data_IF_518285081928
#
_entry.id   IF_518285081928
#
_cell.length_a   1.000
_cell.length_b   1.000
_cell.length_c   1.000
_cell.angle_alpha   90.00
_cell.angle_beta   90.00
_cell.angle_gamma   90.00
#
_symmetry.space_group_name_H-M   'P 1'
#
loop_
_entity.id
_entity.type
_entity.pdbx_description
1 polymer ?
#
# COMPACT_ATOMS: atom_id res chain seq x y z
N UNK A 1 19.13 -0.31 -29.88
CA UNK A 1 18.70 0.05 -28.22
C UNK A 1 20.11 -0.43 -27.21
N UNK A 2 20.47 -1.75 -27.50
CA UNK A 2 21.39 -2.23 -26.40
C UNK A 2 22.91 -2.00 -26.63
N UNK A 3 23.43 -1.26 -27.96
CA UNK A 3 24.04 -0.39 -28.20
C UNK A 3 24.75 0.45 -27.81
N UNK A 4 23.16 1.20 -27.48
CA UNK A 4 23.54 2.87 -27.23
C UNK A 4 23.48 2.60 -25.59
N UNK A 5 23.08 1.52 -24.45
CA UNK A 5 23.12 1.25 -23.16
C UNK A 5 25.05 1.20 -22.79
N UNK A 6 25.82 0.04 -24.14
CA UNK A 6 26.85 0.43 -23.77
C UNK A 6 27.82 0.90 -24.08
N UNK A 7 27.40 1.93 -24.82
CA UNK A 7 27.84 3.07 -25.51
C UNK A 7 28.06 4.41 -23.89
N UNK A 8 26.86 3.83 -23.09
CA UNK A 8 26.84 5.00 -22.42
C UNK A 8 26.72 4.56 -21.02
N UNK A 9 27.41 3.57 -20.87
CA UNK A 9 27.89 2.73 -19.44
C UNK A 9 28.48 3.63 -18.21
N UNK A 10 28.95 4.49 -19.00
CA UNK A 10 29.96 5.81 -17.53
C UNK A 10 29.06 6.64 -17.20
N UNK A 11 27.92 7.06 -17.92
CA UNK A 11 27.00 7.84 -17.59
C UNK A 11 25.83 7.25 -16.60
N UNK A 12 25.79 6.14 -17.11
CA UNK A 12 24.69 4.92 -16.68
C UNK A 12 25.48 4.55 -15.21
N UNK A 13 26.26 4.01 -14.77
CA UNK A 13 27.35 3.69 -13.74
C UNK A 13 27.65 4.93 -12.78
N UNK A 14 27.88 6.14 -13.62
CA UNK A 14 28.25 7.46 -12.83
C UNK A 14 27.40 7.83 -11.36
N UNK A 15 27.84 7.85 -10.42
CA UNK A 15 27.21 8.77 -8.80
C UNK A 15 25.95 9.50 -9.78
N UNK A 16 25.69 9.88 -10.20
CA UNK A 16 24.55 10.84 -10.87
C UNK A 16 23.93 10.03 -11.42
N UNK A 17 24.05 9.30 -12.27
CA UNK A 17 23.41 8.50 -13.26
C UNK A 17 22.49 7.72 -12.36
N UNK A 18 23.29 6.58 -11.78
CA UNK A 18 22.21 5.61 -10.74
C UNK A 18 21.59 6.19 -10.07
N UNK A 19 21.44 7.47 -9.55
CA UNK A 19 20.63 7.99 -8.69
C UNK A 19 19.44 8.18 -9.53
N UNK A 20 19.79 8.86 -10.96
CA UNK A 20 18.90 9.64 -12.07
C UNK A 20 17.87 7.84 -11.79
N UNK A 21 18.76 6.68 -12.69
CA UNK A 21 17.38 5.78 -12.99
C UNK A 21 17.08 5.05 -11.92
N UNK A 22 17.22 5.41 -10.45
CA UNK A 22 16.75 5.19 -9.13
C UNK A 22 15.31 5.88 -9.16
N UNK A 23 15.52 6.91 -9.16
CA UNK A 23 14.53 8.00 -9.28
C UNK A 23 13.77 7.72 -10.28
N UNK A 24 13.79 7.55 -11.49
CA UNK A 24 12.97 7.08 -12.87
C UNK A 24 12.15 5.90 -12.20
N UNK A 25 13.18 4.61 -11.52
CA UNK A 25 12.33 3.26 -11.18
C UNK A 25 11.16 3.51 -10.44
N UNK A 26 11.84 4.12 -10.08
CA UNK A 26 10.63 4.74 -8.49
C UNK A 26 9.74 5.27 -9.08
N UNK A 27 9.59 6.20 -9.83
CA UNK A 27 8.37 7.03 -10.54
C UNK A 27 7.39 5.86 -11.18
N UNK A 28 7.91 5.00 -12.35
CA UNK A 28 7.29 3.91 -12.97
C UNK A 28 6.88 2.81 -12.08
N UNK A 29 7.16 2.44 -11.19
CA UNK A 29 7.53 1.18 -10.16
C UNK A 29 6.49 1.67 -8.61
N UNK A 30 6.45 3.21 -8.44
CA UNK A 30 5.51 3.18 -7.50
C UNK A 30 4.30 3.32 -7.55
N UNK A 31 4.20 1.96 -7.60
CA UNK A 31 2.49 1.56 -7.35
C UNK A 31 2.05 2.22 -5.86
N UNK A 32 1.40 2.76 -6.21
CA UNK A 32 0.59 3.70 -5.23
C UNK A 32 -0.06 2.50 -4.17
N UNK A 33 0.65 2.98 -2.80
CA UNK A 33 -0.29 1.62 -1.93
C UNK A 33 -1.78 1.46 -2.26
N UNK A 34 -1.76 -0.02 -2.82
CA UNK A 34 -2.67 -0.36 -3.17
C UNK A 34 -4.03 -0.45 -1.55
N UNK A 35 -5.50 0.15 -2.33
CA UNK A 35 -6.06 0.77 -1.48
C UNK A 35 -6.34 -0.77 -1.29
N UNK A 36 -6.03 -1.55 -0.47
CA UNK A 36 -6.70 -2.83 0.27
C UNK A 36 -8.14 -3.48 -0.09
N UNK A 37 -8.22 -3.71 -1.66
CA UNK A 37 -9.68 -4.38 -2.24
C UNK A 37 -9.54 -5.64 -1.05
N UNK A 38 -10.07 -5.09 -0.12
CA UNK A 38 -10.76 -6.49 0.65
C UNK A 38 -12.52 -6.65 0.27
N UNK A 39 -12.28 -7.95 -0.10
CA UNK A 39 -13.88 -8.49 -0.61
C UNK A 39 -14.56 -9.12 0.86
N UNK A 40 -14.93 -8.65 1.19
CA UNK A 40 -15.59 -8.97 2.54
C UNK A 40 -16.92 -9.63 2.14
N UNK A 41 -17.41 -10.78 2.51
CA UNK A 41 -18.64 -11.46 2.30
C UNK A 41 -19.54 -11.43 3.43
N UNK A 42 -20.60 -10.68 3.80
CA UNK A 42 -21.24 -10.34 4.80
C UNK A 42 -22.25 -11.53 4.83
N UNK A 43 -22.53 -11.85 6.01
CA UNK A 43 -23.97 -13.42 6.76
C UNK A 43 -25.21 -12.34 6.44
N UNK A 44 -25.96 -13.22 7.03
CA UNK A 44 -27.69 -12.22 7.53
C UNK A 44 -27.18 -11.59 9.04
N UNK A 45 -27.20 -9.86 8.52
CA UNK A 45 -26.96 -9.51 10.19
C UNK A 45 -25.53 -8.85 10.20
N UNK A 46 -24.62 -9.22 9.46
CA UNK A 46 -23.50 -8.82 9.97
C UNK A 46 -22.69 -7.37 9.47
N UNK A 47 -21.81 -6.83 10.33
CA UNK A 47 -21.63 -5.23 9.89
C UNK A 47 -19.96 -5.55 9.66
N UNK A 48 -19.81 -5.13 8.36
CA UNK A 48 -18.23 -5.21 8.12
C UNK A 48 -17.34 -4.35 8.46
N UNK A 49 -16.49 -3.97 9.18
CA UNK A 49 -15.22 -3.32 9.35
C UNK A 49 -14.24 -3.27 8.74
N UNK A 50 -14.03 -2.34 7.92
CA UNK A 50 -12.55 -2.42 7.00
C UNK A 50 -11.30 -0.80 7.51
N UNK A 51 -10.75 -1.16 8.45
CA UNK A 51 -9.61 -0.09 8.25
C UNK A 51 -8.15 -0.76 7.72
N UNK A 52 -7.80 0.73 7.24
CA UNK A 52 -6.70 0.38 6.38
C UNK A 52 -5.50 0.70 7.11
N UNK A 53 -5.34 1.63 8.57
CA UNK A 53 -4.87 2.18 9.46
C UNK A 53 -4.95 1.97 11.01
N UNK A 54 -6.19 2.45 11.07
CA UNK A 54 -7.06 3.09 12.32
C UNK A 54 -8.32 1.93 12.36
N UNK A 55 -8.67 1.55 12.97
CA UNK A 55 -10.42 1.46 13.14
C UNK A 55 -10.76 1.47 14.65
N UNK A 56 -11.94 2.26 14.94
CA UNK A 56 -12.28 2.93 16.12
C UNK A 56 -13.77 2.43 16.23
N UNK A 57 -14.26 1.58 17.11
CA UNK A 57 -16.35 1.15 16.95
C UNK A 57 -16.10 1.15 18.11
N UNK A 58 -17.39 1.83 18.38
CA UNK A 58 -17.86 2.53 19.36
C UNK A 58 -20.09 1.81 19.41
N UNK A 59 -19.83 1.09 20.50
CA UNK A 59 -20.98 0.47 20.98
C UNK A 59 -21.49 0.61 21.98
N UNK A 60 -23.03 1.15 21.73
CA UNK A 60 -23.92 1.62 22.54
C UNK A 60 -24.08 0.12 23.90
N UNK A 61 -24.25 0.33 25.19
CA UNK A 61 -24.08 -0.91 26.22
C UNK A 61 -25.62 -1.02 26.35
N UNK A 62 -25.85 -2.32 25.32
CA UNK A 62 -27.21 -3.06 25.71
C UNK A 62 -27.52 -3.69 27.27
N UNK A 63 -28.94 -4.02 27.40
CA UNK A 63 -29.11 -3.90 29.12
C UNK A 63 -28.99 -5.24 29.24
N UNK A 64 -28.30 -6.20 28.17
CA UNK A 64 -27.71 -8.01 28.37
C UNK A 64 -26.36 -8.09 27.92
N UNK A 65 -25.79 -6.81 28.20
CA UNK A 65 -24.27 -6.68 27.90
C UNK A 65 -23.56 -7.15 29.01
N UNK A 66 -22.31 -8.22 28.99
CA UNK A 66 -21.77 -8.69 29.86
C UNK A 66 -20.99 -7.73 30.57
N UNK A 67 -20.97 -6.96 31.88
CA UNK A 67 -20.53 -6.07 32.67
C UNK A 67 -18.81 -6.31 32.41
N UNK A 68 -17.62 -5.72 31.92
CA UNK A 68 -16.38 -6.12 32.07
C UNK A 68 -16.17 -6.01 33.28
N UNK A 69 -15.92 -6.60 34.71
CA UNK A 69 -15.60 -6.39 35.49
C UNK A 69 -13.91 -6.05 36.20
#
# INVERSE_FOLDING_TARGET
MWAWAFKNKEWLFSGIGVVFIGWVGQLIFNKSSDSSTQTIRSGDGSINIQGGRDVTVGTKNMKNDVEQR
#
